data_IF_316979668520
#
_entry.id   IF_316979668520
#
_cell.length_a   1.000
_cell.length_b   1.000
_cell.length_c   1.000
_cell.angle_alpha   90.00
_cell.angle_beta   90.00
_cell.angle_gamma   90.00
#
_symmetry.space_group_name_H-M   'P 1'
#
loop_
_entity.id
_entity.type
_entity.pdbx_description
1 polymer ?
#
# COMPACT_ATOMS: atom_id res chain seq x y z
N UNK A 1 13.64 36.61 5.20
CA UNK A 1 13.40 35.36 6.31
C UNK A 1 12.96 33.88 5.77
N UNK A 2 13.19 33.31 5.15
CA UNK A 2 13.06 31.85 4.55
C UNK A 2 12.35 31.22 5.63
N UNK A 3 10.73 31.27 5.47
CA UNK A 3 9.70 30.20 5.59
C UNK A 3 10.64 28.69 5.59
N UNK A 4 10.86 28.13 6.49
CA UNK A 4 10.71 26.99 6.24
C UNK A 4 9.76 26.28 5.97
N UNK A 5 9.15 25.49 4.96
CA UNK A 5 8.12 25.13 4.82
C UNK A 5 8.59 23.60 5.09
N UNK A 6 7.46 23.29 6.21
CA UNK A 6 7.68 22.33 7.26
C UNK A 6 6.43 21.38 6.17
N UNK A 7 6.88 20.11 5.60
CA UNK A 7 6.23 19.25 4.92
C UNK A 7 5.05 19.29 5.53
N UNK A 8 3.91 18.93 5.06
CA UNK A 8 2.51 19.25 5.44
C UNK A 8 1.95 17.55 5.95
N UNK A 9 1.88 17.81 7.06
CA UNK A 9 1.23 16.32 7.39
C UNK A 9 0.28 15.20 5.92
N UNK A 10 0.71 14.39 5.60
CA UNK A 10 -0.15 13.60 4.51
C UNK A 10 -1.56 13.27 4.89
N UNK A 11 -2.69 13.41 4.24
CA UNK A 11 -4.04 13.13 4.45
C UNK A 11 -4.17 11.88 4.39
N UNK A 12 -4.99 11.48 5.46
CA UNK A 12 -5.20 10.28 5.54
C UNK A 12 -6.48 9.64 4.29
N UNK A 13 -6.74 9.07 3.30
CA UNK A 13 -7.53 8.89 2.48
C UNK A 13 -8.36 7.76 2.96
N UNK A 14 -7.87 6.65 3.29
CA UNK A 14 -8.46 5.20 3.72
C UNK A 14 -7.47 4.73 5.09
N UNK A 15 -8.43 4.10 5.30
CA UNK A 15 -7.79 3.02 5.92
C UNK A 15 -8.78 1.41 6.28
N UNK A 16 -7.46 0.41 5.95
CA UNK A 16 -7.60 -0.72 5.16
C UNK A 16 -6.60 -1.71 4.82
N UNK A 17 -7.71 -3.29 5.19
CA UNK A 17 -6.65 -4.44 5.46
C UNK A 17 -6.01 -4.36 3.79
N UNK A 18 -4.74 -5.18 3.70
CA UNK A 18 -4.69 -5.47 2.53
C UNK A 18 -4.89 -7.04 2.26
N UNK A 19 -5.45 -6.84 0.84
CA UNK A 19 -6.56 -8.28 0.59
C UNK A 19 -5.29 -9.04 -0.34
N UNK A 20 -5.24 -10.58 -0.14
CA UNK A 20 -5.17 -11.48 -0.98
C UNK A 20 -3.18 -11.95 -0.62
N UNK A 21 -2.91 -11.55 0.58
CA UNK A 21 -1.92 -11.78 1.36
C UNK A 21 -1.83 -13.29 0.96
N UNK A 22 -2.84 -14.18 1.54
CA UNK A 22 -2.78 -15.53 1.15
C UNK A 22 -2.64 -16.22 0.18
N UNK A 23 -2.12 -15.66 -1.38
CA UNK A 23 -2.32 -15.56 -2.17
C UNK A 23 -0.63 -15.23 -2.64
N UNK A 24 -0.12 -14.68 -1.60
CA UNK A 24 1.30 -14.09 -2.01
C UNK A 24 2.77 -15.33 -1.64
N UNK A 25 3.08 -15.61 -2.28
CA UNK A 25 4.16 -16.50 -1.71
C UNK A 25 5.62 -16.10 -0.16
N UNK A 26 5.86 -16.85 0.50
CA UNK A 26 7.22 -16.52 1.36
C UNK A 26 7.07 -15.48 2.34
N UNK A 27 5.48 -14.68 2.49
CA UNK A 27 5.22 -13.82 3.48
C UNK A 27 5.64 -13.60 5.07
N UNK A 28 5.45 -14.87 5.84
CA UNK A 28 5.87 -15.61 6.41
C UNK A 28 7.67 -15.31 6.66
N UNK A 29 8.33 -15.31 5.86
CA UNK A 29 9.85 -14.84 5.88
C UNK A 29 10.26 -13.70 5.59
N UNK A 30 8.60 -12.31 5.23
CA UNK A 30 9.27 -11.58 5.52
C UNK A 30 8.77 -10.43 6.40
N UNK A 31 7.38 -11.06 6.66
CA UNK A 31 6.58 -10.46 8.38
C UNK A 31 7.89 -9.72 9.23
N UNK A 32 8.38 -11.10 9.43
CA UNK A 32 9.68 -9.95 10.66
C UNK A 32 10.51 -9.04 10.09
N UNK A 33 10.09 -8.26 9.22
CA UNK A 33 11.02 -7.29 8.70
C UNK A 33 10.46 -5.96 8.74
N UNK A 34 9.14 -6.14 8.15
CA UNK A 34 7.92 -4.76 8.35
C UNK A 34 8.08 -4.49 9.67
N UNK A 35 7.74 -3.28 9.20
CA UNK A 35 7.42 -2.38 10.52
C UNK A 35 6.38 -1.67 10.50
N UNK A 36 5.55 -1.65 12.01
CA UNK A 36 4.61 -0.80 11.61
C UNK A 36 5.13 0.94 11.45
N UNK A 37 4.19 1.78 10.91
CA UNK A 37 4.70 3.12 10.68
C UNK A 37 5.33 3.06 9.37
N UNK A 38 6.17 1.90 8.54
CA UNK A 38 6.95 2.00 7.28
C UNK A 38 5.88 2.52 6.30
N UNK A 39 6.51 3.37 5.56
CA UNK A 39 6.03 3.51 4.29
C UNK A 39 5.83 2.20 3.24
N UNK A 40 4.84 2.30 2.26
CA UNK A 40 4.57 0.84 1.66
C UNK A 40 4.20 2.16 0.51
N UNK A 41 4.47 0.93 -0.66
CA UNK A 41 4.05 1.55 -2.42
C UNK A 41 3.01 1.10 -2.59
N UNK A 42 2.57 1.88 -3.54
CA UNK A 42 0.92 1.89 -4.45
C UNK A 42 1.30 1.94 -5.84
N UNK A 43 0.97 0.88 -6.39
CA UNK A 43 1.24 0.60 -7.83
C UNK A 43 -0.38 0.13 -8.70
N UNK A 44 -0.54 1.05 -9.49
CA UNK A 44 -1.48 0.79 -10.59
C UNK A 44 -1.13 -0.56 -11.53
N UNK A 45 -2.05 -1.48 -11.52
CA UNK A 45 -2.24 -2.61 -12.33
C UNK A 45 -3.71 -2.43 -13.56
N UNK A 46 -3.48 -1.18 -14.76
CA UNK A 46 -4.78 -0.54 -15.39
C UNK A 46 -5.42 -2.10 -16.26
N UNK A 47 -3.88 -2.90 -16.44
CA UNK A 47 -4.42 -4.26 -17.60
C UNK A 47 -4.77 -5.59 -16.93
N UNK A 48 -5.10 -5.20 -15.27
CA UNK A 48 -6.09 -6.62 -14.52
C UNK A 48 -7.26 -7.17 -15.25
N UNK A 49 -7.21 -8.82 -15.41
CA UNK A 49 -8.33 -9.21 -16.02
C UNK A 49 -9.50 -9.16 -15.03
N UNK A 50 -9.03 -8.78 -13.77
CA UNK A 50 -9.79 -8.93 -12.49
C UNK A 50 -10.74 -7.84 -12.32
N UNK A 51 -10.44 -6.76 -12.40
CA UNK A 51 -10.64 -5.54 -11.43
C UNK A 51 -9.90 -4.21 -12.07
N UNK A 52 -10.63 -3.50 -12.77
CA UNK A 52 -10.41 -2.46 -13.52
C UNK A 52 -9.74 -1.50 -12.36
N UNK A 53 -9.43 -1.56 -11.20
CA UNK A 53 -9.06 -0.45 -10.31
C UNK A 53 -8.22 -1.24 -9.69
N UNK A 54 -7.85 -2.66 -10.11
CA UNK A 54 -6.19 -2.84 -9.46
C UNK A 54 -5.54 -2.03 -8.75
N UNK A 55 -5.05 -1.92 -7.42
CA UNK A 55 -3.60 -1.22 -6.93
C UNK A 55 -3.35 -2.11 -5.91
N UNK A 56 -2.21 -2.64 -6.26
CA UNK A 56 -0.91 -3.24 -5.80
C UNK A 56 -0.29 -2.73 -4.42
N UNK A 57 -0.37 -3.25 -3.05
CA UNK A 57 0.70 -2.85 -2.29
C UNK A 57 1.86 -3.44 -2.16
N UNK A 58 3.21 -2.47 -1.83
CA UNK A 58 4.38 -3.18 -2.06
C UNK A 58 5.07 -2.76 -1.25
N UNK A 59 6.13 -2.92 -0.82
CA UNK A 59 6.92 -2.71 0.41
C UNK A 59 7.87 -1.63 -0.44
N UNK A 60 8.38 -1.91 -1.34
CA UNK A 60 9.14 -0.91 -2.26
C UNK A 60 8.63 -0.38 -3.78
N UNK A 61 10.00 0.48 -5.04
CA UNK A 61 9.14 0.59 -6.11
C UNK A 61 8.97 -0.47 -7.05
N UNK A 62 8.45 -1.21 -7.71
CA UNK A 62 8.60 -2.56 -8.59
C UNK A 62 9.48 -2.51 -9.08
N UNK A 63 10.76 -1.61 -8.75
CA UNK A 63 12.07 -2.13 -9.72
C UNK A 63 13.01 -2.33 -8.83
N UNK A 64 12.67 -2.11 -7.59
CA UNK A 64 13.95 -2.63 -6.15
C UNK A 64 13.98 -4.03 -6.28
N UNK A 65 15.35 -4.69 -6.17
CA UNK A 65 15.03 -6.41 -6.24
C UNK A 65 14.90 -6.71 -4.27
N UNK A 66 14.66 -5.90 -3.69
CA UNK A 66 14.13 -6.01 -2.33
C UNK A 66 12.79 -6.05 -1.95
N UNK A 67 12.19 -5.92 -3.29
CA UNK A 67 10.33 -5.47 -3.56
C UNK A 67 9.76 -6.86 -2.66
N UNK A 68 8.64 -6.29 -2.36
CA UNK A 68 7.75 -7.98 -1.70
C UNK A 68 6.31 -7.28 -1.76
N UNK A 69 5.87 -7.90 -2.62
CA UNK A 69 4.46 -7.67 -3.36
C UNK A 69 3.59 -7.99 -2.07
N UNK A 70 2.46 -7.57 -1.21
CA UNK A 70 2.35 -7.48 0.07
C UNK A 70 0.72 -8.23 -0.54
N UNK A 71 0.39 -7.57 -1.24
CA UNK A 71 -1.32 -7.93 -1.61
C UNK A 71 -1.73 -6.64 -2.80
N UNK A 72 -3.15 -6.63 -2.26
CA UNK A 72 -3.83 -5.43 -2.69
C UNK A 72 -4.71 -4.20 -2.04
N UNK A 73 -4.88 -3.57 -2.59
CA UNK A 73 -6.00 -2.76 -1.85
C UNK A 73 -7.59 -3.53 -2.18
N UNK A 74 -8.46 -3.44 -1.34
CA UNK A 74 -9.55 -4.37 -1.46
C UNK A 74 -10.26 -3.55 -2.45
N UNK A 75 -10.99 -4.55 -3.52
CA UNK A 75 -11.60 -4.22 -4.99
C UNK A 75 -13.12 -3.10 -4.25
N UNK A 76 -13.40 -3.19 -3.60
CA UNK A 76 -14.65 -2.27 -3.12
C UNK A 76 -14.32 -0.77 -2.83
N UNK A 77 -12.53 -0.69 -2.32
CA UNK A 77 -12.38 0.61 -1.85
C UNK A 77 -11.09 1.06 -2.45
N UNK A 78 -11.02 0.44 -3.73
CA UNK A 78 -9.68 0.76 -4.35
C UNK A 78 -9.82 2.02 -5.41
N UNK A 79 -10.83 2.18 -6.15
CA UNK A 79 -11.09 2.91 -7.18
C UNK A 79 -10.42 4.53 -7.15
N UNK A 80 -10.75 5.25 -5.44
CA UNK A 80 -10.74 6.32 -5.64
C UNK A 80 -9.15 6.45 -5.30
N UNK A 81 -8.76 5.56 -4.50
CA UNK A 81 -6.87 5.69 -5.29
C UNK A 81 -6.22 5.52 -6.21
N UNK A 82 -7.11 4.38 -6.85
CA UNK A 82 -6.38 4.15 -8.69
C UNK A 82 -6.55 5.59 -9.09
N UNK A 83 -8.02 6.00 -9.54
CA UNK A 83 -8.09 7.56 -9.83
C UNK A 83 -6.96 8.28 -9.76
N UNK A 84 -6.56 8.57 -8.03
CA UNK A 84 -5.86 9.17 -7.88
C UNK A 84 -4.60 9.04 -8.40
N UNK A 85 -3.67 7.86 -8.78
CA UNK A 85 -2.38 7.56 -9.28
C UNK A 85 -2.97 7.64 -10.89
N UNK A 86 -3.73 7.32 -11.28
CA UNK A 86 -3.72 7.71 -12.36
C UNK A 86 -3.77 9.46 -13.03
N UNK A 87 -4.36 10.05 -12.11
CA UNK A 87 -3.90 11.69 -12.54
C UNK A 87 -2.65 12.17 -11.92
N UNK A 88 -2.03 11.05 -11.36
CA UNK A 88 -0.17 11.45 -11.46
C UNK A 88 -0.30 12.05 -9.48
N UNK A 89 -1.16 11.62 -9.19
CA UNK A 89 -1.08 12.52 -7.31
C UNK A 89 -0.17 11.42 -6.43
N UNK A 90 0.57 12.57 -5.43
CA UNK A 90 1.42 11.72 -4.90
C UNK A 90 0.43 11.15 -3.94
N UNK A 91 0.13 9.24 -3.87
CA UNK A 91 -0.23 8.58 -3.03
C UNK A 91 0.85 7.38 -2.48
N UNK A 92 1.22 7.50 -1.30
CA UNK A 92 1.58 6.15 -0.77
C UNK A 92 0.51 5.78 0.63
N UNK A 93 0.97 4.47 0.94
CA UNK A 93 0.27 3.77 2.01
C UNK A 93 1.47 3.68 3.44
N UNK A 94 0.77 3.75 4.45
CA UNK A 94 1.79 3.51 5.63
C UNK A 94 1.19 2.18 6.44
N UNK A 95 1.96 0.92 6.63
CA UNK A 95 1.55 -0.06 7.95
C UNK A 95 1.17 0.82 9.06
N UNK A 96 0.01 0.17 9.83
CA UNK A 96 -0.39 0.48 10.82
C UNK A 96 -0.98 -1.41 11.69
N UNK A 97 -0.54 -1.73 10.97
CA UNK A 97 -0.55 -3.24 12.06
C UNK A 97 -0.56 -4.46 11.05
N UNK A 98 -0.05 -5.07 11.89
CA UNK A 98 0.56 -6.75 11.27
C UNK A 98 -0.06 -7.71 12.50
N UNK A 99 -0.43 -8.77 12.33
CA UNK A 99 -0.50 -9.93 12.54
C UNK A 99 -0.74 -11.36 11.75
N UNK A 100 -0.07 -12.69 12.34
CA UNK A 100 -0.61 -13.66 11.63
C UNK A 100 -2.29 -14.24 11.95
N UNK A 101 -2.90 -14.10 11.28
CA UNK A 101 -4.11 -15.24 11.37
C UNK A 101 -3.66 -16.34 10.59
N UNK A 102 -4.05 -17.39 11.30
CA UNK A 102 -4.22 -19.16 11.36
C UNK A 102 -3.77 -19.26 10.15
N UNK A 103 -3.87 -18.73 8.52
CA UNK A 103 -3.35 -19.17 7.40
C UNK A 103 -2.87 -18.04 6.55
N UNK A 104 -2.99 -16.63 6.84
CA UNK A 104 -2.91 -15.71 6.56
C UNK A 104 -2.19 -14.53 7.25
N UNK A 105 -1.42 -13.33 6.75
CA UNK A 105 -0.92 -12.13 6.99
C UNK A 105 -2.15 -10.99 7.01
N UNK A 106 -2.71 -10.64 8.29
CA UNK A 106 -3.09 -9.54 8.11
C UNK A 106 -2.46 -8.39 8.13
N UNK A 107 -2.72 -7.10 8.00
CA UNK A 107 -1.82 -6.44 7.31
C UNK A 107 -3.10 -5.44 7.48
N UNK A 108 -3.04 -4.08 8.29
CA UNK A 108 -3.84 -3.15 8.02
C UNK A 108 -2.77 -2.06 7.65
N UNK A 109 -3.26 -1.01 6.91
CA UNK A 109 -2.42 0.12 6.35
C UNK A 109 -4.03 1.21 6.27
N UNK A 110 -3.02 2.97 5.84
CA UNK A 110 -3.34 3.97 5.87
C UNK A 110 -3.30 4.18 4.58
N UNK A 111 -3.92 4.71 3.52
CA UNK A 111 -3.44 5.41 2.52
C UNK A 111 -2.78 6.69 2.09
N UNK A 112 -2.66 7.26 2.09
CA UNK A 112 -1.89 8.66 2.21
C UNK A 112 -1.65 9.54 1.50
N UNK A 113 -2.38 10.58 0.80
CA UNK A 113 -2.00 11.63 -0.05
C UNK A 113 -1.53 13.02 0.44
N UNK A 114 -0.37 13.56 -0.57
CA UNK A 114 0.64 14.20 -0.28
C UNK A 114 0.08 15.32 -0.82
N UNK A 115 0.64 17.05 -0.49
CA UNK A 115 0.19 18.03 -0.87
C UNK A 115 1.71 18.68 -1.26
#
# INVERSE_FOLDING_TARGET
MMKIVTDSEPLVLLECLVAGTSHRPNLEKYEPKLSVGQALHLTREPDSHYDDWAVQVHTAPATDPANVWLGYLPEGRNETVARLLDAGKNVSARLNHKSWETDWLHLDIEVLLHE
#
